data_IF_030314453618
#
_entry.id   IF_030314453618
#
_cell.length_a   1.000
_cell.length_b   1.000
_cell.length_c   1.000
_cell.angle_alpha   90.00
_cell.angle_beta   90.00
_cell.angle_gamma   90.00
#
_symmetry.space_group_name_H-M   'P 1'
#
loop_
_entity.id
_entity.type
_entity.pdbx_description
1 polymer ?
#
# COMPACT_ATOMS: atom_id res chain seq x y z
N UNK A 1 -4.44 6.77 9.63
CA UNK A 1 -5.25 5.78 10.00
C UNK A 1 -6.78 5.92 10.56
N UNK A 2 -7.73 5.31 10.98
CA UNK A 2 -9.00 5.89 11.33
C UNK A 2 -9.55 4.62 12.00
N UNK A 3 -10.88 4.16 13.01
CA UNK A 3 -11.01 3.68 13.53
C UNK A 3 -10.67 1.76 12.84
N UNK A 4 -11.35 1.62 11.51
CA UNK A 4 -10.92 0.14 10.95
C UNK A 4 -9.56 0.66 9.71
N UNK A 5 -9.30 1.55 9.46
CA UNK A 5 -8.50 1.94 8.79
C UNK A 5 -9.38 2.03 7.17
N UNK A 6 -10.66 1.42 7.01
CA UNK A 6 -11.16 1.64 5.67
C UNK A 6 -11.31 3.05 5.04
N UNK A 7 -12.12 3.82 5.91
CA UNK A 7 -12.03 4.96 5.50
C UNK A 7 -11.35 5.97 4.98
N UNK A 8 -9.74 5.93 5.88
CA UNK A 8 -8.92 6.57 5.60
C UNK A 8 -8.37 6.10 4.13
N UNK A 9 -8.39 4.70 4.05
CA UNK A 9 -7.84 4.39 2.76
C UNK A 9 -8.98 4.53 1.45
N UNK A 10 -10.20 4.70 1.72
CA UNK A 10 -10.63 5.07 0.60
C UNK A 10 -10.78 6.38 0.29
N UNK A 11 -10.65 7.25 1.02
CA UNK A 11 -10.49 8.37 0.68
C UNK A 11 -9.38 9.52 0.42
N UNK A 12 -7.82 8.16 0.83
CA UNK A 12 -6.48 8.55 -0.03
C UNK A 12 -6.51 7.94 -1.04
N UNK A 13 -6.76 6.31 -1.39
CA UNK A 13 -7.12 6.62 -2.78
C UNK A 13 -8.16 7.32 -3.89
N UNK A 14 -8.56 8.38 -3.54
CA UNK A 14 -9.12 9.21 -4.42
C UNK A 14 -8.05 10.62 -4.71
N UNK A 15 -6.99 10.87 -4.24
CA UNK A 15 -6.20 11.40 -4.53
C UNK A 15 -5.45 11.23 -5.43
N UNK A 16 -4.91 11.76 -6.89
CA UNK A 16 -3.97 11.96 -7.84
C UNK A 16 -2.51 11.26 -7.23
N UNK A 17 -2.25 10.23 -7.69
CA UNK A 17 -0.93 9.50 -7.32
C UNK A 17 -0.76 8.63 -5.72
N UNK A 18 -2.08 8.57 -5.18
CA UNK A 18 -2.21 7.60 -4.02
C UNK A 18 -2.47 6.46 -4.67
N UNK A 19 -1.51 5.64 -3.71
CA UNK A 19 -2.10 3.95 -3.76
C UNK A 19 -1.48 3.64 -2.59
N UNK A 20 -3.12 3.59 -1.86
CA UNK A 20 -3.03 2.96 -0.77
C UNK A 20 -3.85 2.11 -0.15
N UNK A 21 -3.13 1.04 0.56
CA UNK A 21 -3.68 0.04 1.13
C UNK A 21 -3.71 -0.47 2.90
N UNK A 22 -5.14 -0.97 3.08
CA UNK A 22 -5.40 -1.47 4.51
C UNK A 22 -4.21 -2.44 4.95
N UNK A 23 -3.54 -2.29 6.32
CA UNK A 23 -2.75 -3.31 6.32
C UNK A 23 -2.42 -3.19 7.93
N UNK A 24 -2.96 -4.83 8.45
CA UNK A 24 -2.91 -5.06 9.84
C UNK A 24 -1.84 -6.46 10.32
N UNK A 25 -0.78 -6.50 8.82
CA UNK A 25 0.12 -7.39 9.18
C UNK A 25 1.46 -7.06 8.27
N UNK A 26 3.00 -7.65 8.87
CA UNK A 26 3.76 -6.77 7.83
C UNK A 26 3.88 -7.67 7.00
N UNK A 27 3.14 -8.91 6.23
CA UNK A 27 3.32 -9.60 5.30
C UNK A 27 3.15 -8.73 4.38
N UNK A 28 1.54 -8.05 4.68
CA UNK A 28 0.99 -7.28 3.40
C UNK A 28 1.35 -5.77 3.54
N UNK A 29 2.01 -5.03 4.33
CA UNK A 29 2.72 -3.50 4.53
C UNK A 29 3.89 -3.34 4.04
N UNK A 30 4.94 -5.00 3.69
CA UNK A 30 5.79 -5.05 2.62
C UNK A 30 5.55 -5.33 1.31
N UNK A 31 4.92 -6.25 1.21
CA UNK A 31 4.36 -6.72 -0.13
C UNK A 31 3.64 -5.44 -0.85
N UNK A 32 2.88 -4.75 -0.06
CA UNK A 32 1.97 -3.71 -0.77
C UNK A 32 3.01 -2.44 -1.53
N UNK A 33 4.34 -2.13 -0.79
CA UNK A 33 5.41 -1.43 -1.64
C UNK A 33 6.01 -2.37 -2.82
N UNK A 34 6.17 -3.51 -1.96
CA UNK A 34 7.01 -4.14 -2.99
C UNK A 34 6.56 -4.61 -4.05
N UNK A 35 5.70 -5.13 -4.21
CA UNK A 35 4.84 -6.10 -5.59
C UNK A 35 3.33 -4.71 -5.98
N UNK A 36 3.08 -3.47 -5.30
CA UNK A 36 2.00 -2.54 -5.81
C UNK A 36 2.43 -1.32 -6.23
N UNK A 37 3.95 -1.14 -5.53
CA UNK A 37 4.24 0.43 -5.50
C UNK A 37 3.88 1.02 -4.89
N UNK A 38 3.02 0.44 -3.02
CA UNK A 38 2.14 1.46 -2.46
C UNK A 38 2.80 2.12 -1.77
N UNK A 39 2.25 3.92 -1.86
CA UNK A 39 2.87 4.62 -1.04
C UNK A 39 2.27 5.20 -0.13
N UNK A 40 1.16 4.88 0.08
CA UNK A 40 0.27 5.51 1.78
C UNK A 40 -0.11 4.01 2.52
N UNK A 41 0.31 3.86 3.75
CA UNK A 41 0.07 2.75 4.42
C UNK A 41 -1.55 3.82 5.84
N UNK A 42 -2.45 2.84 5.23
CA UNK A 42 -3.43 2.89 6.19
C UNK A 42 -3.62 2.01 7.18
N UNK A 43 -3.79 2.07 8.74
CA UNK A 43 -4.14 1.22 9.95
C UNK A 43 -5.52 1.29 10.35
N UNK A 44 -5.78 0.25 10.91
CA UNK A 44 -7.08 0.44 11.92
C UNK A 44 -6.98 0.54 13.30
N UNK A 45 -6.96 1.48 13.81
CA UNK A 45 -6.54 2.02 15.60
C UNK A 45 -7.14 0.95 16.28
N UNK A 46 -8.56 0.38 15.72
CA UNK A 46 -9.47 -0.80 16.88
C UNK A 46 -9.46 -2.31 16.16
N UNK A 47 -8.23 -2.47 15.80
CA UNK A 47 -8.01 -3.21 14.76
C UNK A 47 -6.83 -4.53 15.42
N UNK A 48 -5.66 -3.44 15.31
CA UNK A 48 -4.31 -3.83 15.68
C UNK A 48 -4.20 -2.94 16.97
N UNK A 49 -3.08 -3.31 17.92
CA UNK A 49 -2.15 -3.20 19.13
C UNK A 49 -1.12 -2.06 18.48
N UNK A 50 -0.37 -1.52 19.52
CA UNK A 50 0.53 -0.59 19.22
C UNK A 50 1.30 -1.02 19.04
N UNK A 51 1.67 -2.45 19.47
CA UNK A 51 3.28 -2.89 19.15
C UNK A 51 3.07 -3.41 17.56
N UNK A 52 2.02 -4.24 17.37
CA UNK A 52 2.23 -4.76 15.99
C UNK A 52 2.40 -3.61 14.96
N UNK A 53 1.44 -2.36 15.54
CA UNK A 53 1.25 -1.16 14.70
C UNK A 53 2.99 -0.68 14.08
N UNK A 54 3.82 -0.64 14.81
CA UNK A 54 5.21 -0.17 14.85
C UNK A 54 5.67 -1.69 14.06
N UNK A 55 5.71 -2.41 14.28
CA UNK A 55 6.39 -3.73 12.98
C UNK A 55 5.37 -3.39 11.88
N UNK A 56 4.46 -3.10 11.86
CA UNK A 56 4.00 -3.47 10.14
C UNK A 56 4.58 -1.46 9.34
N UNK A 57 4.26 -0.55 10.38
CA UNK A 57 5.28 0.22 10.33
C UNK A 57 6.76 0.22 9.37
N UNK A 58 7.40 -0.59 10.56
CA UNK A 58 8.64 -0.67 9.94
C UNK A 58 9.08 -1.32 8.81
N UNK A 59 8.07 -2.76 8.81
CA UNK A 59 8.27 -3.20 7.40
C UNK A 59 7.75 -2.12 5.90
N UNK A 60 6.70 -1.75 6.33
CA UNK A 60 5.94 -1.10 5.06
C UNK A 60 7.17 0.13 4.69
N UNK A 61 8.18 1.04 5.62
CA UNK A 61 8.86 1.95 5.37
C UNK A 61 10.22 0.81 5.17
N UNK A 62 10.79 0.30 5.43
CA UNK A 62 11.95 -0.68 5.09
C UNK A 62 11.67 -1.29 3.65
N UNK A 63 10.67 -1.11 3.08
CA UNK A 63 10.38 -2.08 1.47
C UNK A 63 11.01 -1.15 0.84
N UNK A 64 10.59 -1.58 -0.29
CA UNK A 64 11.34 -1.05 -1.88
C UNK A 64 10.31 -1.84 -3.05
N UNK A 65 10.07 -1.22 -3.77
CA UNK A 65 8.96 -2.14 -5.11
C UNK A 65 10.67 -2.39 -5.90
N UNK A 66 9.73 -3.60 -6.22
CA UNK A 66 10.96 -4.57 -7.31
C UNK A 66 10.76 -4.96 -8.27
N UNK A 67 9.52 -4.05 -8.84
CA UNK A 67 8.98 -4.28 -9.82
C UNK A 67 9.86 -4.08 -11.14
N UNK A 68 11.10 -3.05 -10.94
CA UNK A 68 12.37 -2.89 -11.54
C UNK A 68 13.63 -4.16 -11.60
N UNK A 69 13.25 -4.80 -10.60
CA UNK A 69 14.61 -5.96 -10.68
C UNK A 69 14.04 -6.80 -11.50
N UNK A 70 15.44 -7.62 -11.65
CA UNK A 70 15.28 -8.62 -13.45
C UNK A 70 14.20 -10.06 -12.51
N UNK A 71 13.61 -10.36 -13.49
CA UNK A 71 12.65 -11.36 -13.09
C UNK A 71 11.55 -10.78 -12.35
N UNK A 72 11.04 -9.59 -11.78
CA UNK A 72 9.80 -9.37 -11.22
C UNK A 72 8.93 -8.52 -12.21
N UNK A 73 9.36 -8.38 -13.52
CA UNK A 73 8.42 -7.49 -14.49
C UNK A 73 6.74 -7.63 -14.63
N UNK A 74 6.39 -8.57 -13.59
CA UNK A 74 5.09 -8.89 -13.34
C UNK A 74 4.51 -7.78 -12.47
N UNK A 75 5.08 -7.48 -11.80
CA UNK A 75 5.17 -6.20 -10.61
C UNK A 75 4.93 -5.02 -11.68
N UNK A 76 6.01 -4.67 -12.12
CA UNK A 76 5.53 -3.23 -12.81
C UNK A 76 4.72 -3.63 -14.01
N UNK A 77 4.42 -4.58 -14.52
CA UNK A 77 2.83 -4.62 -15.40
C UNK A 77 2.08 -4.07 -14.75
N UNK A 78 1.87 -5.13 -13.60
CA UNK A 78 -0.01 -4.76 -13.06
C UNK A 78 0.40 -3.23 -12.31
N UNK A 79 1.71 -2.35 -11.98
CA UNK A 79 1.33 -1.30 -11.09
C UNK A 79 0.44 -0.60 -12.53
N UNK A 80 0.87 -0.70 -13.54
CA UNK A 80 1.04 0.17 -15.08
C UNK A 80 -0.35 0.27 -15.52
N UNK A 81 -0.72 -1.23 -15.21
CA UNK A 81 -2.67 -1.21 -15.16
C UNK A 81 -3.18 -0.16 -14.59
N UNK A 82 -2.57 -0.67 -12.99
CA UNK A 82 -3.77 0.41 -12.06
C UNK A 82 -3.50 1.97 -11.90
N UNK A 83 -2.14 2.72 -12.85
CA UNK A 83 -2.14 3.90 -13.14
C UNK A 83 -2.74 4.04 -14.53
N UNK A 84 -3.09 3.42 -15.47
CA UNK A 84 -3.59 3.10 -16.06
C UNK A 84 -5.18 4.17 -15.93
N UNK A 85 -5.88 2.79 -15.11
CA UNK A 85 -7.40 3.13 -14.89
C UNK A 85 -7.48 4.62 -13.80
N UNK A 86 -6.48 5.11 -13.35
CA UNK A 86 -6.20 6.30 -12.76
C UNK A 86 -6.43 7.80 -13.56
N UNK A 87 -5.47 7.48 -14.64
CA UNK A 87 -5.58 7.92 -15.65
C UNK A 87 -6.69 8.54 -16.33
N UNK A 88 -7.69 7.07 -16.60
CA UNK A 88 -8.92 7.42 -17.05
C UNK A 88 -10.18 8.07 -16.45
N UNK A 89 -9.65 8.40 -14.99
CA UNK A 89 -10.73 9.54 -14.51
C UNK A 89 -10.43 10.69 -14.48
N UNK A 90 -11.96 11.06 -15.35
CA UNK A 90 -11.51 12.72 -15.77
C UNK A 90 -11.63 13.50 -14.33
#
# INVERSE_FOLDING_TARGET
MCGSGVGANIAANKMRGVYAAICHDTYSAHQGVEHDDMNVLCMGARIIGVEPAKEIVAAFLGARFVGNDVGEERHARRVSKVRRLESLKV
#
